data_IF_593555704603
#
_entry.id   IF_593555704603
#
_cell.length_a   1.000
_cell.length_b   1.000
_cell.length_c   1.000
_cell.angle_alpha   90.00
_cell.angle_beta   90.00
_cell.angle_gamma   90.00
#
_symmetry.space_group_name_H-M   'P 1'
#
loop_
_entity.id
_entity.type
_entity.pdbx_description
1 polymer ?
#
# COMPACT_ATOMS: atom_id res chain seq x y z
N UNK A 1 -8.08 -2.88 -26.88
CA UNK A 1 -6.60 -2.96 -27.14
C UNK A 1 -6.37 -2.22 -25.67
N UNK A 2 -5.96 -3.39 -24.60
CA UNK A 2 -5.88 -3.34 -22.72
C UNK A 2 -4.17 -2.90 -23.25
N UNK A 3 -4.11 -1.89 -23.11
CA UNK A 3 -2.30 -1.48 -22.67
C UNK A 3 -2.09 -1.95 -21.30
N UNK A 4 -1.75 -3.50 -21.43
CA UNK A 4 -1.24 -3.99 -20.17
C UNK A 4 0.00 -3.10 -20.06
N UNK A 5 -0.49 -2.18 -18.71
CA UNK A 5 0.89 -1.23 -18.21
C UNK A 5 1.46 -1.80 -17.53
N UNK A 6 2.97 -1.87 -17.69
CA UNK A 6 4.15 -2.56 -17.66
C UNK A 6 3.86 -2.96 -15.59
N UNK A 7 3.99 -3.78 -15.37
CA UNK A 7 4.53 -4.46 -13.87
C UNK A 7 5.25 -3.24 -13.21
N UNK A 8 6.48 -3.27 -13.66
CA UNK A 8 7.54 -2.22 -13.04
C UNK A 8 6.73 -0.80 -13.35
N UNK A 9 5.72 -0.25 -13.82
CA UNK A 9 5.29 1.14 -13.37
C UNK A 9 4.59 0.77 -12.04
N UNK A 10 4.02 -0.38 -11.63
CA UNK A 10 3.53 -0.51 -10.80
C UNK A 10 4.50 -0.20 -9.18
N UNK A 11 5.54 -0.79 -9.41
CA UNK A 11 6.68 -1.02 -8.15
C UNK A 11 6.95 0.50 -7.77
N UNK A 12 7.36 1.00 -9.18
CA UNK A 12 7.79 2.27 -9.21
C UNK A 12 6.95 3.40 -8.71
N UNK A 13 5.69 3.36 -8.88
CA UNK A 13 4.57 4.16 -8.03
C UNK A 13 4.43 3.53 -6.19
N UNK A 14 4.89 2.29 -6.22
CA UNK A 14 4.32 1.77 -4.78
C UNK A 14 6.06 2.70 -3.86
N UNK A 15 6.91 2.25 -4.59
CA UNK A 15 8.60 2.62 -4.12
C UNK A 15 7.92 4.24 -3.86
N UNK A 16 7.85 5.03 -4.46
CA UNK A 16 7.69 6.33 -4.60
C UNK A 16 6.79 6.93 -3.45
N UNK A 17 5.24 6.44 -4.14
CA UNK A 17 4.53 5.89 -2.57
C UNK A 17 4.67 5.90 -0.94
N UNK A 18 6.10 5.49 -0.90
CA UNK A 18 6.62 4.70 0.34
C UNK A 18 7.52 5.77 0.43
N UNK A 19 8.50 6.29 -0.18
CA UNK A 19 9.12 7.54 0.08
C UNK A 19 8.54 8.65 0.32
N UNK A 20 7.17 9.06 0.00
CA UNK A 20 5.92 10.20 0.25
C UNK A 20 6.10 9.64 1.31
N UNK A 21 5.40 8.88 1.60
CA UNK A 21 4.77 8.36 3.38
C UNK A 21 5.84 8.74 4.68
N UNK A 22 7.06 8.09 4.18
CA UNK A 22 8.06 8.97 5.02
C UNK A 22 8.42 10.61 5.23
N UNK A 23 8.19 10.68 4.23
CA UNK A 23 8.47 12.50 4.27
C UNK A 23 6.91 13.10 4.89
N UNK A 24 6.17 12.13 5.07
CA UNK A 24 4.82 12.81 5.56
C UNK A 24 3.65 13.30 5.03
N UNK A 25 4.49 13.33 3.24
CA UNK A 25 3.60 14.21 2.45
C UNK A 25 1.89 12.55 1.71
N UNK A 26 1.26 12.45 3.03
CA UNK A 26 0.40 11.30 2.71
C UNK A 26 -0.92 11.32 1.59
N UNK A 27 -0.97 12.72 1.23
CA UNK A 27 -1.66 12.99 -0.02
C UNK A 27 -1.12 12.54 -1.08
N UNK A 28 0.09 12.54 -1.47
CA UNK A 28 0.95 11.91 -2.52
C UNK A 28 1.26 10.32 -2.61
N UNK A 29 1.57 10.22 -1.35
CA UNK A 29 1.58 8.41 -1.25
C UNK A 29 0.29 7.98 -1.49
N UNK A 30 -0.87 8.60 -0.95
CA UNK A 30 -2.11 7.67 -1.23
C UNK A 30 -2.11 7.84 -2.96
N UNK A 31 -2.00 8.85 -3.66
CA UNK A 31 -2.04 8.89 -4.94
C UNK A 31 -1.34 8.11 -5.73
N UNK A 32 -0.43 8.01 -5.39
CA UNK A 32 1.49 6.74 -5.99
C UNK A 32 0.75 5.75 -5.23
N UNK A 33 0.36 5.47 -4.47
CA UNK A 33 -0.10 4.16 -4.23
C UNK A 33 -1.64 3.56 -5.13
N UNK A 34 -2.45 4.28 -5.03
CA UNK A 34 -3.48 4.11 -5.79
C UNK A 34 -3.01 4.05 -7.23
N UNK A 35 -2.36 4.59 -7.96
CA UNK A 35 -2.09 3.99 -8.88
C UNK A 35 -1.16 3.24 -9.67
N UNK A 36 -0.56 2.63 -8.41
CA UNK A 36 0.30 1.23 -8.52
C UNK A 36 -0.45 0.06 -8.07
N UNK A 37 -1.55 0.24 -6.78
CA UNK A 37 -2.42 -0.99 -7.39
C UNK A 37 -3.33 -0.95 -8.59
N UNK A 38 -4.28 -0.03 -9.17
CA UNK A 38 -4.36 0.20 -10.28
C UNK A 38 -4.15 -0.40 -11.28
N UNK A 39 -2.32 -0.29 -11.34
CA UNK A 39 -1.86 -0.83 -12.47
C UNK A 39 -1.97 -2.85 -12.41
N UNK A 40 -1.35 -2.49 -11.10
CA UNK A 40 -0.84 -4.08 -10.34
C UNK A 40 -2.31 -4.33 -9.29
N UNK A 41 -3.55 -4.97 -9.55
CA UNK A 41 -4.06 -5.19 -8.19
C UNK A 41 -3.44 -6.31 -7.34
N UNK A 42 -2.94 -6.90 -7.72
CA UNK A 42 -2.03 -8.02 -7.03
C UNK A 42 -0.63 -7.83 -6.10
N UNK A 43 -0.29 -6.64 -6.46
CA UNK A 43 0.84 -6.10 -6.13
C UNK A 43 0.97 -6.02 -4.21
N UNK A 44 0.62 -6.60 -3.43
CA UNK A 44 1.03 -7.07 -2.43
C UNK A 44 1.60 -6.14 -1.46
N UNK A 45 2.21 -5.20 -1.68
CA UNK A 45 3.76 -4.40 -1.26
C UNK A 45 2.97 -3.18 -1.58
N UNK A 46 2.08 -2.64 -2.20
CA UNK A 46 0.99 -1.67 -2.65
C UNK A 46 -0.12 -1.17 -1.55
N UNK A 47 -0.63 -2.15 -1.37
CA UNK A 47 -1.54 -1.73 0.03
C UNK A 47 -0.80 -2.28 1.27
N UNK A 48 -0.05 -2.70 1.33
CA UNK A 48 0.38 -2.57 2.93
C UNK A 48 0.96 -1.36 3.38
N UNK A 49 1.76 -0.49 1.69
CA UNK A 49 1.94 0.66 1.92
C UNK A 49 1.23 1.79 2.23
N UNK A 50 0.08 1.57 1.27
CA UNK A 50 -1.43 2.03 1.81
C UNK A 50 -1.79 1.87 2.73
N UNK A 51 -2.02 1.25 3.28
CA UNK A 51 -2.33 0.82 5.01
C UNK A 51 -1.22 1.60 5.51
N UNK A 52 0.18 1.39 5.77
CA UNK A 52 0.27 2.34 6.58
C UNK A 52 0.58 3.65 6.23
N UNK A 53 0.22 4.26 5.23
CA UNK A 53 -0.35 5.89 5.10
C UNK A 53 -1.99 6.68 5.80
N UNK A 54 -2.48 4.89 5.90
CA UNK A 54 -3.88 5.48 6.18
C UNK A 54 -3.82 5.37 7.88
N UNK A 55 -2.73 4.11 8.18
CA UNK A 55 -2.46 4.09 9.48
C UNK A 55 -1.54 5.68 10.17
N UNK A 56 -1.48 6.48 9.20
CA UNK A 56 -0.26 7.76 9.54
C UNK A 56 -1.20 8.47 9.78
N UNK A 57 -2.48 8.69 9.19
CA UNK A 57 -3.27 9.72 9.04
C UNK A 57 -4.16 9.13 9.92
N UNK A 58 -4.31 8.16 11.29
CA UNK A 58 -5.26 7.68 12.27
C UNK A 58 -6.86 6.93 11.73
N UNK A 59 -7.02 6.83 10.07
CA UNK A 59 -7.59 6.11 9.55
C UNK A 59 -7.85 4.43 9.55
N UNK A 60 -7.88 4.41 10.85
CA UNK A 60 -7.35 2.33 11.39
C UNK A 60 -8.20 1.61 10.47
N UNK A 61 -9.09 1.77 9.98
CA UNK A 61 -10.50 0.90 9.56
C UNK A 61 -9.87 0.81 8.11
N UNK A 62 -9.55 1.18 7.41
CA UNK A 62 -8.69 1.90 6.10
C UNK A 62 -7.47 1.01 6.24
N UNK A 63 -6.56 1.74 6.93
CA UNK A 63 -5.50 0.70 7.46
C UNK A 63 -5.50 -1.16 7.36
N UNK A 64 -6.62 -1.54 8.08
CA UNK A 64 -6.60 -3.46 8.76
C UNK A 64 -7.17 -3.54 7.41
N UNK A 65 -8.20 -3.11 6.36
CA UNK A 65 -8.37 -3.65 5.37
C UNK A 65 -7.11 -3.68 4.44
N UNK A 66 -6.33 -2.67 3.72
CA UNK A 66 -5.59 -2.60 3.34
C UNK A 66 -4.67 -3.57 3.74
N UNK A 67 -3.80 -3.92 5.15
CA UNK A 67 -3.32 -4.82 5.41
C UNK A 67 -3.35 -6.15 5.38
N UNK A 68 -4.81 -6.21 5.44
CA UNK A 68 -5.57 -8.02 5.26
C UNK A 68 -5.38 -8.19 3.59
N UNK A 69 -5.59 -7.35 2.74
CA UNK A 69 -5.38 -7.91 1.35
C UNK A 69 -4.41 -7.80 0.83
N UNK A 70 -3.03 -7.21 1.49
CA UNK A 70 -1.48 -7.21 1.64
C UNK A 70 -1.12 -8.42 1.85
N UNK A 71 -1.98 -9.43 2.90
CA UNK A 71 -1.80 -10.85 3.97
C UNK A 71 -2.33 -11.88 2.77
N UNK A 72 -3.75 -11.31 2.25
CA UNK A 72 -4.16 -12.38 0.99
C UNK A 72 -3.31 -12.85 0.01
N UNK A 73 -2.86 -11.80 -0.54
CA UNK A 73 -1.71 -11.62 -2.04
C UNK A 73 -0.66 -12.00 -1.59
N UNK A 74 0.24 -12.16 -0.47
CA UNK A 74 1.58 -12.27 0.29
C UNK A 74 1.81 -13.10 1.88
N UNK A 75 0.98 -14.25 2.06
CA UNK A 75 0.71 -14.54 3.37
C UNK A 75 2.44 -14.48 4.06
N UNK A 76 3.59 -13.74 3.02
CA UNK A 76 4.81 -14.37 3.84
C UNK A 76 5.41 -12.94 4.00
N UNK A 77 4.65 -11.65 3.67
CA UNK A 77 5.10 -10.60 3.57
C UNK A 77 4.56 -9.85 5.49
N UNK A 78 5.65 -10.08 5.94
CA UNK A 78 5.92 -9.73 7.38
C UNK A 78 5.74 -8.77 7.91
N UNK A 79 6.07 -7.76 7.52
CA UNK A 79 6.38 -6.63 7.81
C UNK A 79 4.71 -5.73 8.36
N UNK A 80 3.54 -6.66 7.23
CA UNK A 80 2.28 -6.12 7.47
C UNK A 80 1.42 -6.76 8.70
N UNK A 81 1.92 -7.65 9.16
CA UNK A 81 1.48 -8.46 10.20
C UNK A 81 1.36 -7.29 11.65
N UNK A 82 2.60 -6.56 11.72
CA UNK A 82 3.34 -5.87 13.03
C UNK A 82 2.21 -4.70 12.82
N UNK A 83 2.63 -4.10 11.56
CA UNK A 83 1.31 -3.22 11.45
C UNK A 83 -0.15 -2.84 11.76
N UNK A 84 -0.50 -4.26 11.02
CA UNK A 84 -2.27 -4.30 11.27
C UNK A 84 -2.48 -4.86 12.87
N UNK A 85 -1.49 -5.37 13.33
CA UNK A 85 -1.53 -5.48 14.72
C UNK A 85 -1.69 -4.37 15.53
N UNK A 86 -0.37 -3.21 15.39
CA UNK A 86 -1.02 -1.82 16.23
C UNK A 86 -2.26 -1.22 15.53
N UNK A 87 -2.82 -1.66 14.24
CA UNK A 87 -3.48 -1.00 13.98
C UNK A 87 -5.27 -0.85 14.75
N UNK A 88 -5.06 -2.13 15.03
CA UNK A 88 -6.31 -2.65 16.08
C UNK A 88 -5.97 -2.18 17.81
N UNK A 89 -5.06 -1.56 17.93
CA UNK A 89 -4.90 -1.02 19.55
C UNK A 89 -5.21 0.03 19.88
#
# INVERSE_FOLDING_TARGET
RAIALDPLDAEAFSSRGAAYCEKGDLDQALADLNQAIVLDPKLAVAYGNRGRVHSARGDLDQAIADYSVAVALDPQYTDVYVSRGNAYR
#
